data_IF_613418857698
#
_entry.id   IF_613418857698
#
_cell.length_a   1.000
_cell.length_b   1.000
_cell.length_c   1.000
_cell.angle_alpha   90.00
_cell.angle_beta   90.00
_cell.angle_gamma   90.00
#
_symmetry.space_group_name_H-M   'P 1'
#
loop_
_entity.id
_entity.type
_entity.pdbx_description
1 polymer ?
#
# COMPACT_ATOMS: atom_id res chain seq x y z
N UNK A 1 -12.65 20.52 46.66
CA UNK A 1 -11.17 20.52 45.81
C UNK A 1 -11.54 19.75 44.45
N UNK A 2 -12.09 20.42 43.40
CA UNK A 2 -12.54 19.88 42.36
C UNK A 2 -12.69 20.13 40.79
N UNK A 3 -11.84 21.44 40.63
CA UNK A 3 -12.22 22.74 40.03
C UNK A 3 -11.14 21.80 38.40
N UNK A 4 -10.10 21.00 38.78
CA UNK A 4 -9.32 20.66 37.91
C UNK A 4 -9.23 19.13 37.27
N UNK A 5 -10.16 18.61 37.75
CA UNK A 5 -10.33 17.41 36.37
C UNK A 5 -11.11 17.76 35.13
N UNK A 6 -11.87 18.86 35.30
CA UNK A 6 -12.80 19.09 33.74
C UNK A 6 -11.53 18.87 32.42
N UNK A 7 -10.58 20.12 33.17
CA UNK A 7 -9.54 20.19 31.75
C UNK A 7 -8.67 19.31 31.80
N UNK A 8 -8.44 18.20 32.35
CA UNK A 8 -7.02 16.94 31.98
C UNK A 8 -8.50 16.45 30.85
N UNK A 9 -9.37 16.11 30.87
CA UNK A 9 -10.59 15.12 30.02
C UNK A 9 -10.32 15.86 28.85
N UNK A 10 -10.16 17.41 28.68
CA UNK A 10 -10.17 18.08 27.26
C UNK A 10 -8.73 17.78 26.39
N UNK A 11 -7.91 17.78 27.60
CA UNK A 11 -6.91 17.83 26.78
C UNK A 11 -6.17 16.29 26.29
N UNK A 12 -7.00 15.13 27.10
CA UNK A 12 -6.73 13.74 26.46
C UNK A 12 -7.34 13.65 25.41
N UNK A 13 -8.40 14.45 24.57
CA UNK A 13 -9.10 14.57 23.76
C UNK A 13 -8.33 15.21 22.40
N UNK A 14 -7.66 15.97 22.70
CA UNK A 14 -6.98 16.85 21.66
C UNK A 14 -5.75 16.16 21.04
N UNK A 15 -5.37 15.15 21.52
CA UNK A 15 -3.99 14.10 21.70
C UNK A 15 -3.86 13.29 20.40
N UNK A 16 -5.36 12.27 19.97
CA UNK A 16 -5.79 11.60 19.42
C UNK A 16 -6.33 12.13 17.46
N UNK A 17 -5.78 13.45 17.44
CA UNK A 17 -5.86 13.69 16.31
C UNK A 17 -4.29 14.17 15.05
N UNK A 18 -3.29 13.34 15.77
CA UNK A 18 -1.87 13.65 15.35
C UNK A 18 -1.68 12.13 14.95
N UNK A 19 -2.52 12.25 13.78
CA UNK A 19 -2.01 10.58 13.03
C UNK A 19 -1.26 11.11 12.20
N UNK A 20 0.12 10.60 12.00
CA UNK A 20 1.06 10.63 11.53
C UNK A 20 0.95 10.57 10.00
N UNK A 21 0.88 11.50 9.35
CA UNK A 21 0.69 11.17 7.99
C UNK A 21 1.72 11.52 7.29
N UNK A 22 2.09 10.03 6.59
CA UNK A 22 3.36 10.27 6.02
C UNK A 22 3.39 11.48 4.94
N UNK A 23 4.11 12.62 5.34
CA UNK A 23 4.51 13.92 3.94
C UNK A 23 5.17 13.43 2.97
N UNK A 24 4.32 13.44 1.94
CA UNK A 24 4.88 13.92 0.71
C UNK A 24 6.24 14.02 0.37
N UNK A 25 7.48 13.00 0.02
CA UNK A 25 8.38 13.80 -0.23
C UNK A 25 8.85 13.50 -1.54
N UNK A 26 9.09 14.70 -2.36
CA UNK A 26 9.42 14.92 -4.08
C UNK A 26 10.28 14.10 -4.11
N UNK A 27 11.56 14.59 -3.51
CA UNK A 27 12.78 13.15 -4.00
C UNK A 27 12.31 11.82 -3.61
N UNK A 28 11.60 10.98 -2.87
CA UNK A 28 11.01 9.49 -3.11
C UNK A 28 9.56 9.82 -2.81
N UNK A 29 9.44 10.11 -4.65
CA UNK A 29 7.76 10.08 -4.70
C UNK A 29 7.10 8.93 -4.80
N UNK A 30 7.93 7.44 -4.56
CA UNK A 30 7.20 6.01 -4.41
C UNK A 30 6.48 6.04 -3.10
N UNK A 31 7.40 6.51 -2.02
CA UNK A 31 7.00 6.78 -0.42
C UNK A 31 5.81 6.94 -0.38
N UNK A 32 4.43 6.61 0.26
CA UNK A 32 3.55 6.33 0.50
C UNK A 32 2.48 5.58 0.26
N UNK A 33 1.24 5.71 -0.07
CA UNK A 33 -0.13 4.38 0.27
C UNK A 33 -0.57 5.05 -1.55
N UNK A 34 -0.98 3.84 -2.46
CA UNK A 34 -1.01 3.78 -3.49
C UNK A 34 -2.12 2.67 -3.79
N UNK A 35 -3.18 3.14 -4.12
CA UNK A 35 -4.61 2.92 -4.12
C UNK A 35 -5.10 2.07 -5.52
N UNK A 36 -5.10 0.90 -5.72
CA UNK A 36 -5.59 0.51 -7.34
C UNK A 36 -6.30 1.21 -8.12
N UNK A 37 -6.10 1.45 -9.14
CA UNK A 37 -7.43 2.16 -9.93
C UNK A 37 -7.45 1.22 -10.95
N UNK A 38 -6.80 0.73 -12.17
CA UNK A 38 -7.25 -0.60 -13.18
C UNK A 38 -6.32 -1.77 -13.03
N UNK A 39 -6.41 -2.55 -13.65
CA UNK A 39 -5.37 -2.93 -14.67
C UNK A 39 -5.83 -3.05 -16.10
N UNK A 40 -4.86 -3.07 -16.89
CA UNK A 40 -5.02 -3.00 -18.05
C UNK A 40 -4.06 -4.20 -18.71
N UNK A 41 -5.12 -5.12 -20.15
CA UNK A 41 -3.91 -5.51 -20.82
C UNK A 41 -3.47 -4.68 -22.12
N UNK A 42 -2.19 -4.58 -22.02
CA UNK A 42 -1.71 -3.77 -23.44
C UNK A 42 -0.34 -4.25 -24.08
N UNK A 43 -0.76 -4.93 -25.43
CA UNK A 43 0.39 -5.63 -26.00
C UNK A 43 0.78 -6.75 -25.32
N UNK A 44 -0.09 -7.70 -24.65
CA UNK A 44 0.61 -8.53 -23.63
C UNK A 44 1.55 -8.72 -22.02
N UNK A 45 1.24 -7.28 -22.41
CA UNK A 45 1.85 -6.47 -21.12
C UNK A 45 0.56 -6.31 -19.95
N UNK A 46 0.55 -6.38 -18.56
CA UNK A 46 -0.14 -5.80 -17.56
C UNK A 46 0.04 -4.49 -17.38
N UNK A 47 -0.79 -3.42 -17.56
CA UNK A 47 -0.48 -2.13 -16.96
C UNK A 47 -1.56 -1.87 -15.89
N UNK A 48 -0.34 -1.30 -14.66
CA UNK A 48 -1.02 -1.34 -13.52
C UNK A 48 -1.11 -0.04 -13.21
N UNK A 49 -2.29 0.92 -13.28
CA UNK A 49 -2.54 1.82 -12.95
C UNK A 49 -2.69 2.35 -11.02
N UNK A 50 -1.75 3.06 -10.19
CA UNK A 50 -2.44 3.34 -8.91
C UNK A 50 -3.05 5.12 -8.94
N UNK A 51 -3.48 5.88 -7.96
CA UNK A 51 -3.48 6.78 -7.89
C UNK A 51 -2.82 7.00 -5.77
N UNK A 52 -2.42 8.15 -5.41
CA UNK A 52 -1.86 8.50 -4.37
C UNK A 52 -2.86 8.66 -3.43
N UNK A 53 -3.60 7.79 -2.11
CA UNK A 53 -4.21 7.98 -1.22
C UNK A 53 -3.53 8.44 0.36
N UNK A 54 -4.23 8.77 1.11
CA UNK A 54 -3.36 9.64 2.53
C UNK A 54 -3.72 8.14 3.29
N UNK A 55 -4.47 7.32 2.73
CA UNK A 55 -4.89 5.75 3.60
C UNK A 55 -5.36 4.48 2.24
N UNK A 56 -5.58 3.81 2.61
CA UNK A 56 -5.57 2.74 1.86
C UNK A 56 -7.54 2.76 1.63
N UNK A 57 -8.30 2.99 0.57
CA UNK A 57 -9.43 2.76 0.49
C UNK A 57 -10.09 1.23 1.11
N UNK A 58 -11.51 1.34 1.55
CA UNK A 58 -11.86 0.30 2.30
C UNK A 58 -11.94 -1.10 1.10
N UNK A 59 -12.15 -0.60 0.33
CA UNK A 59 -13.49 -1.67 -0.51
C UNK A 59 -11.99 -1.88 -1.88
N UNK A 60 -10.30 -1.02 -2.07
CA UNK A 60 -9.42 -1.36 -3.21
C UNK A 60 -8.23 -2.31 -2.78
N UNK A 61 -7.58 -2.78 -3.61
CA UNK A 61 -6.45 -3.15 -3.23
C UNK A 61 -5.23 -2.14 -3.46
N UNK A 62 -4.27 -2.17 -2.90
CA UNK A 62 -3.18 -1.13 -3.02
C UNK A 62 -1.66 -1.74 -2.25
N UNK A 63 -0.64 -0.63 -2.18
CA UNK A 63 0.76 -0.75 -1.52
C UNK A 63 1.26 0.08 -0.68
N UNK A 64 1.48 0.25 0.28
CA UNK A 64 2.26 1.23 0.99
C UNK A 64 3.65 0.90 1.15
N UNK A 65 4.49 1.88 0.47
CA UNK A 65 5.92 1.97 0.58
C UNK A 65 6.70 2.54 1.47
N UNK A 66 7.10 2.48 2.56
CA UNK A 66 7.13 2.83 3.51
C UNK A 66 9.06 2.94 3.36
N UNK A 67 9.70 4.36 3.58
CA UNK A 67 11.25 4.57 3.65
C UNK A 67 11.87 3.68 4.20
N UNK A 68 11.87 2.78 4.99
CA UNK A 68 12.54 1.98 5.84
C UNK A 68 12.71 0.44 4.89
N UNK A 69 11.81 0.20 3.63
CA UNK A 69 11.99 -0.46 2.97
C UNK A 69 10.52 -1.70 3.81
N UNK A 70 9.85 -1.30 4.57
CA UNK A 70 8.54 -1.85 4.83
C UNK A 70 7.43 -1.88 4.14
N UNK A 71 7.09 -2.51 2.84
CA UNK A 71 5.90 -3.02 2.35
C UNK A 71 4.73 -3.11 3.06
N UNK A 72 3.44 -2.28 2.80
CA UNK A 72 2.18 -2.85 3.53
C UNK A 72 1.40 -3.33 1.86
N UNK A 73 0.97 -4.72 2.19
CA UNK A 73 0.09 -5.22 0.92
C UNK A 73 -1.20 -4.75 1.50
N UNK A 74 -2.09 -4.08 0.81
CA UNK A 74 -3.87 -4.69 0.88
C UNK A 74 -3.99 -5.04 -0.20
N UNK A 75 -5.03 -6.15 -0.19
CA UNK A 75 -5.30 -7.08 -0.87
C UNK A 75 -6.38 -8.00 -0.43
N UNK A 76 -7.40 -8.89 -1.22
CA UNK A 76 -8.01 -9.86 -0.90
C UNK A 76 -7.96 -10.57 0.65
N UNK A 77 -8.80 -10.47 1.54
CA UNK A 77 -8.43 -11.87 2.53
C UNK A 77 -8.31 -13.23 2.38
N UNK A 78 -8.98 -13.78 1.14
CA UNK A 78 -8.82 -15.53 0.68
C UNK A 78 -9.21 -15.64 -0.25
N UNK A 79 -9.30 -17.12 -0.37
CA UNK A 79 -8.91 -17.02 -1.70
C UNK A 79 -10.46 -17.12 -2.92
N UNK A 80 -11.60 -16.95 -2.13
CA UNK A 80 -12.37 -16.16 -3.29
C UNK A 80 -12.84 -15.23 -2.89
N UNK A 81 -12.63 -14.20 -4.40
CA UNK A 81 -13.42 -12.97 -4.62
C UNK A 81 -14.81 -12.81 -4.59
N UNK A 82 -15.06 -13.40 -4.45
CA UNK A 82 -16.87 -13.63 -4.13
C UNK A 82 -18.11 -12.19 -3.31
N UNK A 83 -18.00 -11.24 -4.06
CA UNK A 83 -18.81 -10.18 -2.78
C UNK A 83 -19.61 -10.67 -1.31
N UNK A 84 -19.30 -10.20 -0.44
CA UNK A 84 -18.39 -8.92 -0.27
C UNK A 84 -17.11 -9.44 0.10
N UNK A 85 -16.21 -8.81 -1.15
CA UNK A 85 -14.70 -8.93 -0.91
C UNK A 85 -14.37 -8.26 0.51
N UNK A 86 -13.59 -9.08 1.26
CA UNK A 86 -12.57 -8.23 2.23
C UNK A 86 -11.43 -8.16 2.40
N UNK A 87 -10.72 -7.00 2.22
CA UNK A 87 -9.36 -6.62 2.02
C UNK A 87 -8.97 -6.65 3.34
N UNK A 88 -7.26 -7.44 3.49
CA UNK A 88 -6.60 -7.33 4.55
C UNK A 88 -5.18 -6.94 4.46
N UNK A 89 -4.46 -6.13 5.38
CA UNK A 89 -3.17 -5.97 5.18
C UNK A 89 -2.19 -6.51 5.47
N UNK A 90 -1.57 -7.06 4.47
CA UNK A 90 0.05 -7.81 5.27
C UNK A 90 1.45 -7.04 4.96
N UNK A 91 2.95 -7.35 5.84
CA UNK A 91 3.57 -6.71 6.14
C UNK A 91 4.21 -7.75 4.83
N UNK A 92 5.39 -6.80 4.45
CA UNK A 92 6.20 -7.50 3.97
C UNK A 92 7.63 -6.32 2.97
N UNK A 93 8.36 -6.52 2.15
CA UNK A 93 9.34 -6.15 1.76
C UNK A 93 9.82 -4.95 0.64
N UNK A 94 10.26 -4.50 0.12
CA UNK A 94 10.39 -3.75 -1.22
C UNK A 94 11.78 -3.49 -0.71
N UNK A 95 12.37 -2.84 -2.10
CA UNK A 95 13.44 -2.26 -2.93
C UNK A 95 13.09 -1.61 -3.89
N UNK A 96 13.73 -0.43 -4.51
CA UNK A 96 13.39 0.82 -5.69
C UNK A 96 15.07 0.03 -6.14
N UNK A 97 15.29 -0.13 -7.25
CA UNK A 97 16.64 0.31 -8.17
C UNK A 97 16.31 0.75 -9.71
N UNK A 98 16.91 2.03 -9.59
CA UNK A 98 16.39 2.85 -10.79
C UNK A 98 14.83 2.52 -11.48
N UNK A 99 14.29 1.74 -12.54
CA UNK A 99 13.05 2.00 -13.00
C UNK A 99 12.08 0.68 -12.41
N UNK A 100 12.82 -0.11 -11.66
CA UNK A 100 12.74 -1.21 -11.00
C UNK A 100 11.91 -1.28 -9.41
N UNK A 101 11.17 -1.96 -9.09
CA UNK A 101 10.47 -2.33 -7.78
C UNK A 101 11.16 -3.54 -7.60
N UNK A 102 11.44 -4.12 -6.43
CA UNK A 102 11.13 -5.30 -6.28
C UNK A 102 10.34 -5.31 -4.78
N UNK A 103 9.59 -6.54 -4.59
CA UNK A 103 8.88 -6.27 -3.40
C UNK A 103 8.40 -7.98 -3.01
N UNK A 104 8.44 -7.99 -1.77
CA UNK A 104 8.44 -9.85 -1.06
C UNK A 104 7.22 -9.09 -0.05
N UNK A 105 6.08 -9.80 -0.14
CA UNK A 105 4.66 -10.64 0.24
C UNK A 105 4.11 -11.42 0.72
N UNK A 106 3.32 -11.30 1.58
CA UNK A 106 2.19 -12.53 2.19
C UNK A 106 1.14 -12.27 1.60
N UNK A 107 0.07 -13.65 0.42
CA UNK A 107 -1.24 -13.33 0.37
C UNK A 107 -1.83 -14.08 1.13
N UNK A 108 -2.89 -14.53 0.94
CA UNK A 108 -3.94 -15.85 1.84
C UNK A 108 -3.63 -16.76 1.67
N UNK A 109 -2.39 -17.36 1.14
CA UNK A 109 -2.50 -18.50 0.36
C UNK A 109 -0.62 -18.78 0.44
N UNK A 110 0.04 -17.91 1.13
CA UNK A 110 1.51 -18.09 1.11
C UNK A 110 2.19 -16.83 1.26
N UNK A 111 3.33 -17.05 0.30
CA UNK A 111 4.07 -15.85 -0.20
C UNK A 111 3.99 -15.54 -1.51
N UNK A 112 5.04 -14.35 -1.64
CA UNK A 112 5.00 -13.76 -3.27
C UNK A 112 6.11 -13.04 -3.24
N UNK A 113 7.12 -13.01 -4.89
CA UNK A 113 7.99 -12.07 -4.65
C UNK A 113 7.47 -11.92 -6.15
N UNK A 114 7.57 -10.16 -6.52
CA UNK A 114 7.12 -9.31 -7.86
C UNK A 114 8.25 -8.59 -8.41
N UNK A 115 8.35 -8.39 -9.31
CA UNK A 115 9.87 -7.34 -9.76
C UNK A 115 8.40 -6.59 -10.63
N UNK A 116 8.42 -5.01 -10.72
CA UNK A 116 7.63 -4.23 -11.40
C UNK A 116 9.15 -3.35 -12.36
N UNK A 117 8.48 -2.85 -13.25
CA UNK A 117 9.09 -1.61 -13.96
C UNK A 117 8.41 -0.78 -13.72
N UNK A 118 8.39 0.67 -13.41
CA UNK A 118 8.06 1.95 -13.54
C UNK A 118 7.98 2.81 -14.92
N UNK A 119 6.43 2.78 -15.06
CA UNK A 119 6.55 3.54 -16.13
C UNK A 119 5.95 5.07 -15.63
N UNK A 120 5.34 5.62 -15.00
CA UNK A 120 4.96 6.57 -14.63
C UNK A 120 4.65 6.59 -12.90
N UNK A 121 5.93 7.55 -12.19
CA UNK A 121 5.91 7.83 -11.35
C UNK A 121 6.02 9.25 -10.56
N UNK A 122 4.80 10.16 -10.37
CA UNK A 122 4.86 11.44 -9.68
C UNK A 122 4.05 11.40 -8.56
N UNK A 123 3.82 12.59 -7.86
CA UNK A 123 3.35 13.08 -7.00
C UNK A 123 1.43 12.27 -7.04
N UNK A 124 1.12 11.59 -7.87
CA UNK A 124 -0.77 11.09 -7.80
C UNK A 124 -0.49 10.49 -8.37
N UNK A 125 -0.08 9.77 -9.23
CA UNK A 125 0.21 9.03 -9.99
C UNK A 125 1.59 7.20 -10.21
N UNK A 126 1.10 6.20 -10.00
CA UNK A 126 2.02 5.58 -10.25
C UNK A 126 1.34 4.68 -11.35
N UNK A 127 2.37 4.19 -12.32
CA UNK A 127 1.80 3.03 -12.75
C UNK A 127 3.47 2.05 -13.07
N UNK A 128 3.02 0.78 -12.89
CA UNK A 128 3.61 -0.55 -13.28
C UNK A 128 3.19 -1.26 -14.54
N UNK A 129 4.12 -2.03 -15.21
CA UNK A 129 4.37 -3.18 -15.64
C UNK A 129 5.07 -4.57 -14.75
N UNK A 130 3.95 -5.22 -14.22
CA UNK A 130 4.64 -6.76 -13.87
C UNK A 130 5.61 -7.55 -14.94
N UNK A 131 7.34 -7.30 -14.25
CA UNK A 131 8.37 -8.21 -14.69
C UNK A 131 8.45 -9.40 -15.05
N UNK A 132 7.71 -9.94 -13.97
CA UNK A 132 8.21 -11.48 -13.12
C UNK A 132 7.06 -11.46 -11.29
N UNK A 133 6.53 -12.13 -11.82
CA UNK A 133 5.85 -12.81 -10.34
C UNK A 133 6.24 -14.56 -9.88
N UNK A 134 6.72 -14.48 -8.40
CA UNK A 134 6.89 -15.94 -7.81
C UNK A 134 5.75 -16.16 -6.86
N UNK A 135 4.41 -16.81 -6.98
CA UNK A 135 3.95 -17.49 -5.84
C UNK A 135 4.44 -18.73 -5.04
N UNK A 136 4.70 -18.70 -3.69
CA UNK A 136 4.63 -19.78 -3.18
C UNK A 136 3.85 -19.96 -2.07
N UNK A 137 2.90 -21.63 -2.25
CA UNK A 137 2.10 -21.58 -1.59
C UNK A 137 2.44 -22.32 -0.03
N UNK A 138 1.61 -21.90 1.07
CA UNK A 138 2.41 -22.75 2.25
C UNK A 138 1.11 -23.47 1.97
N UNK A 139 1.61 -24.93 1.99
CA UNK A 139 1.06 -26.09 2.29
C UNK A 139 0.77 -26.97 3.37
#
# INVERSE_FOLDING_TARGET
MTKNIRYIVALLFAGLLLGCREKYDPENPIIGTWVLDKYESIENKSLISFHRASQFEQDKPGYGFKANGLLITRQNAGWCGTPPITYNETKGSWDKANNKININGIFWGGTFNATYEIHLLNGTQLQLTEVSSKYNMDR
#
